data_IF_783584579306
#
_entry.id   IF_783584579306
#
_cell.length_a   1.000
_cell.length_b   1.000
_cell.length_c   1.000
_cell.angle_alpha   90.00
_cell.angle_beta   90.00
_cell.angle_gamma   90.00
#
_symmetry.space_group_name_H-M   'P 1'
#
loop_
_entity.id
_entity.type
_entity.pdbx_description
1 polymer ?
#
# COMPACT_ATOMS: atom_id res chain seq x y z
N UNK A 1 10.11 -10.59 -4.01
CA UNK A 1 10.37 -9.11 -4.61
C UNK A 1 11.53 -9.11 -5.89
N UNK A 2 13.14 -9.63 -5.37
CA UNK A 2 13.78 -9.59 -6.50
C UNK A 2 13.26 -10.29 -7.75
N UNK A 3 13.27 -11.45 -7.78
CA UNK A 3 12.65 -12.23 -8.93
C UNK A 3 11.12 -11.74 -9.44
N UNK A 4 9.71 -10.91 -9.00
CA UNK A 4 8.85 -10.98 -9.69
C UNK A 4 9.62 -9.62 -9.99
N UNK A 5 10.35 -8.45 -9.58
CA UNK A 5 10.76 -7.48 -10.34
C UNK A 5 11.71 -7.88 -11.76
N UNK A 6 12.41 -8.60 -11.56
CA UNK A 6 13.20 -9.68 -12.27
C UNK A 6 12.95 -10.83 -13.59
N UNK A 7 10.81 -10.59 -13.28
CA UNK A 7 10.40 -11.31 -14.09
C UNK A 7 8.96 -10.31 -14.80
N UNK A 8 9.09 -8.61 -14.19
CA UNK A 8 8.59 -7.72 -14.79
C UNK A 8 7.20 -7.90 -13.80
N UNK A 9 6.73 -8.38 -12.75
CA UNK A 9 5.50 -8.80 -12.41
C UNK A 9 5.20 -7.52 -11.34
N UNK A 10 4.13 -6.77 -11.84
CA UNK A 10 3.77 -5.71 -10.70
C UNK A 10 3.38 -6.42 -9.40
N UNK A 11 3.43 -5.66 -8.12
CA UNK A 11 3.21 -6.29 -6.83
C UNK A 11 1.73 -5.01 -5.79
N UNK A 12 0.89 -6.00 -6.14
CA UNK A 12 -0.20 -5.13 -5.27
C UNK A 12 -0.69 -5.18 -4.09
N UNK A 13 -1.04 -4.47 -2.98
CA UNK A 13 -1.02 -4.55 -1.57
C UNK A 13 -2.63 -3.59 -1.12
N UNK A 14 -3.34 -4.87 -0.19
CA UNK A 14 -4.19 -3.86 0.19
C UNK A 14 -3.69 -3.05 1.28
N UNK A 15 -3.67 -1.64 1.55
CA UNK A 15 -3.33 -0.70 2.60
C UNK A 15 -4.48 -0.04 2.95
N UNK A 16 -4.54 0.31 4.03
CA UNK A 16 -5.49 1.14 5.20
C UNK A 16 -6.97 0.35 5.23
N UNK A 17 -7.97 0.81 5.16
CA UNK A 17 -8.97 0.22 5.22
C UNK A 17 -9.66 -0.80 4.70
N UNK A 18 -10.28 -2.01 4.87
CA UNK A 18 -10.66 -2.80 4.20
C UNK A 18 -12.02 -3.28 4.65
N UNK A 19 -13.40 -2.98 3.83
CA UNK A 19 -15.05 -2.94 4.44
C UNK A 19 -15.62 -4.07 4.19
N UNK A 20 -15.27 -4.22 2.78
CA UNK A 20 -15.63 -5.27 1.87
C UNK A 20 -15.27 -7.05 2.50
N UNK A 21 -14.08 -7.31 3.01
CA UNK A 21 -13.67 -8.69 3.53
C UNK A 21 -13.06 -8.21 4.83
N UNK A 22 -13.10 -9.65 5.28
CA UNK A 22 -12.49 -9.97 6.82
C UNK A 22 -10.91 -9.99 6.86
N UNK A 23 -10.62 -8.64 7.42
CA UNK A 23 -9.39 -8.32 7.49
C UNK A 23 -8.64 -9.32 8.92
N UNK A 24 -7.67 -10.13 8.77
CA UNK A 24 -7.29 -10.53 9.73
C UNK A 24 -6.47 -9.49 10.67
N UNK A 25 -5.90 -9.11 10.36
CA UNK A 25 -5.40 -8.03 11.01
C UNK A 25 -5.17 -6.46 10.29
N UNK A 26 -5.60 -5.56 10.71
CA UNK A 26 -5.60 -4.13 10.53
C UNK A 26 -3.64 -3.52 10.64
N UNK A 27 -2.60 -3.89 11.40
CA UNK A 27 -1.35 -3.46 11.52
C UNK A 27 -0.54 -3.91 10.40
N UNK A 28 -1.12 -5.62 9.09
CA UNK A 28 -0.32 -5.14 8.33
C UNK A 28 -0.96 -4.11 6.89
N UNK A 29 -1.69 -3.55 7.19
CA UNK A 29 -2.33 -2.19 6.08
C UNK A 29 -1.54 -0.88 6.12
N UNK A 30 -0.84 -1.20 7.23
CA UNK A 30 0.23 0.25 7.10
C UNK A 30 1.45 0.20 5.71
N UNK A 31 1.04 1.43 4.82
CA UNK A 31 1.68 1.74 3.57
C UNK A 31 2.90 1.60 3.92
N UNK A 32 3.71 1.82 5.14
CA UNK A 32 5.05 1.70 5.50
C UNK A 32 5.67 -0.09 5.36
N UNK A 33 4.89 -0.40 5.27
CA UNK A 33 5.47 -1.92 5.25
C UNK A 33 5.84 -1.93 3.87
N UNK A 34 5.59 -1.65 3.22
CA UNK A 34 5.72 -1.33 1.52
C UNK A 34 7.36 -0.81 1.40
N UNK A 35 8.11 -0.27 2.31
CA UNK A 35 9.28 -0.22 1.72
C UNK A 35 10.23 -1.15 1.60
N UNK A 36 9.98 -2.25 2.14
CA UNK A 36 11.02 -3.57 1.56
C UNK A 36 10.34 -4.31 -0.08
N UNK A 37 9.36 -4.43 -0.18
CA UNK A 37 8.77 -4.03 -2.32
C UNK A 37 9.78 -2.87 -2.85
N UNK A 38 9.45 -1.70 -2.30
CA UNK A 38 9.79 -0.59 -2.73
C UNK A 38 11.47 -0.49 -3.28
N UNK A 39 12.48 -0.67 -2.18
CA UNK A 39 13.68 -0.71 -1.86
C UNK A 39 14.31 -1.66 -3.12
N UNK A 40 13.23 -2.98 -3.73
CA UNK A 40 13.95 -3.53 -4.90
C UNK A 40 13.73 -3.11 -6.37
N UNK A 41 13.36 -1.81 -6.47
CA UNK A 41 13.12 -0.95 -7.67
C UNK A 41 12.08 -1.27 -8.51
N UNK A 42 11.39 -2.46 -8.55
CA UNK A 42 10.24 -2.80 -9.34
C UNK A 42 8.82 -1.94 -8.78
N UNK A 43 7.77 -1.83 -9.66
CA UNK A 43 6.59 -1.41 -9.13
C UNK A 43 5.89 -1.67 -8.38
N UNK A 44 5.02 -1.00 -7.24
CA UNK A 44 4.34 -1.55 -5.94
C UNK A 44 3.20 -0.51 -6.14
N UNK A 45 1.85 -1.16 -5.99
CA UNK A 45 0.57 -0.63 -6.08
C UNK A 45 0.25 -0.79 -4.59
N UNK A 46 -0.24 0.51 -3.81
CA UNK A 46 -0.88 0.75 -2.71
C UNK A 46 -2.12 0.67 -2.96
N UNK A 47 -3.31 -0.23 -3.20
CA UNK A 47 -5.03 -0.33 -3.53
C UNK A 47 -5.22 0.66 -1.78
N UNK A 48 -6.41 0.95 -1.88
CA UNK A 48 -6.93 1.80 -1.13
C UNK A 48 -6.22 3.56 -0.76
N UNK A 49 -4.99 3.68 -0.98
CA UNK A 49 -3.76 4.38 -0.45
C UNK A 49 -3.63 4.53 0.63
N UNK A 50 -4.05 3.90 1.74
CA UNK A 50 -3.59 3.86 2.98
C UNK A 50 -4.62 4.82 3.43
N UNK A 51 -5.93 4.63 2.58
CA UNK A 51 -7.33 5.13 2.89
C UNK A 51 -8.34 4.86 4.21
N UNK A 52 -9.25 5.48 5.16
CA UNK A 52 -9.38 4.91 6.22
C UNK A 52 -11.56 5.75 5.93
N UNK A 53 -12.12 5.73 6.52
CA UNK A 53 -13.68 5.63 6.89
C UNK A 53 -13.63 7.06 7.70
N UNK A 54 -14.28 8.02 8.09
CA UNK A 54 -14.27 8.55 9.42
C UNK A 54 -14.71 8.05 10.37
N UNK A 55 -14.85 6.45 10.65
CA UNK A 55 -15.11 6.15 11.88
C UNK A 55 -14.15 5.34 12.40
N UNK A 56 -13.30 5.14 11.21
CA UNK A 56 -12.19 4.21 11.49
C UNK A 56 -10.65 4.61 12.45
N UNK A 57 -9.82 3.98 13.62
CA UNK A 57 -9.49 4.06 14.62
C UNK A 57 -8.28 4.94 14.36
N UNK A 58 -7.47 4.54 13.17
CA UNK A 58 -6.51 5.05 12.26
C UNK A 58 -6.19 5.13 11.50
N UNK A 59 -5.59 6.58 10.64
CA UNK A 59 -5.28 7.02 9.21
C UNK A 59 -4.11 7.08 9.00
N UNK A 60 -3.96 6.32 8.19
CA UNK A 60 -2.69 6.01 7.47
C UNK A 60 -2.11 6.63 5.70
N UNK A 61 -3.25 7.48 5.46
CA UNK A 61 -3.25 8.34 4.22
C UNK A 61 -1.77 9.38 4.02
N UNK A 62 -1.68 10.07 5.71
CA UNK A 62 -0.21 10.73 5.60
C UNK A 62 0.70 9.91 5.25
N UNK A 63 0.96 8.81 5.61
CA UNK A 63 2.10 8.01 5.74
C UNK A 63 2.45 7.68 4.23
N UNK A 64 1.41 7.08 3.63
CA UNK A 64 1.09 7.03 2.09
C UNK A 64 1.51 8.13 1.65
N UNK A 65 1.37 8.77 1.79
CA UNK A 65 1.52 10.92 1.00
C UNK A 65 3.30 10.59 1.10
N UNK A 66 3.59 10.52 2.61
CA UNK A 66 5.26 10.62 3.08
C UNK A 66 6.21 9.62 2.18
N UNK A 67 5.64 8.68 1.67
CA UNK A 67 6.32 7.35 0.71
C UNK A 67 6.24 8.14 -0.28
N UNK A 68 5.23 8.39 -0.94
CA UNK A 68 4.83 8.93 -2.45
C UNK A 68 5.93 9.92 -2.96
N UNK A 69 6.98 10.57 -1.90
CA UNK A 69 7.47 11.55 -2.05
C UNK A 69 9.10 11.18 -2.05
N UNK A 70 8.90 9.81 -1.34
CA UNK A 70 10.40 8.83 -1.30
C UNK A 70 10.32 7.90 -2.06
N UNK A 71 9.52 7.29 -2.78
CA UNK A 71 9.56 6.83 -3.72
C UNK A 71 8.93 6.75 -4.69
N UNK A 72 9.17 7.02 -6.08
CA UNK A 72 8.91 7.27 -7.48
C UNK A 72 8.35 5.86 -8.04
N UNK A 73 8.58 4.76 -7.25
CA UNK A 73 7.68 3.41 -7.97
C UNK A 73 7.04 2.91 -7.23
N UNK A 74 6.37 3.90 -6.37
CA UNK A 74 5.07 4.17 -5.39
C UNK A 74 3.69 4.17 -6.27
N UNK A 75 2.56 3.35 -6.30
CA UNK A 75 1.57 3.93 -7.19
C UNK A 75 0.38 4.02 -6.12
N UNK A 76 -0.86 4.22 -6.42
CA UNK A 76 -1.96 4.43 -5.52
C UNK A 76 -3.16 4.02 -6.34
N UNK A 77 -3.36 3.46 -6.09
CA UNK A 77 -5.28 2.55 -6.67
C UNK A 77 -6.58 3.06 -6.02
N UNK A 78 -7.24 3.75 -6.51
CA UNK A 78 -8.56 4.67 -5.85
C UNK A 78 -9.81 3.82 -5.94
N UNK A 79 -9.54 2.43 -6.84
CA UNK A 79 -10.92 1.75 -7.45
C UNK A 79 -10.87 0.54 -6.22
N UNK A 80 -12.57 1.19 -5.15
CA UNK A 80 -12.79 0.95 -4.09
C UNK A 80 -11.80 1.54 -3.17
N UNK A 81 -12.84 2.70 -2.40
CA UNK A 81 -12.42 3.77 -1.62
C UNK A 81 -13.41 3.67 -0.49
#
# INVERSE_FOLDING_TARGET
>A
YKLANELGVVLMFHTGWEHSCDVISQQFTDPQKLERPLDHGGPVIAAHCGSCAWYDAEQYYPRFVEMMNRYDNLFGDTAIM
#
